data_IF_881682998996
#
_entry.id   IF_881682998996
#
_cell.length_a   1.000
_cell.length_b   1.000
_cell.length_c   1.000
_cell.angle_alpha   90.00
_cell.angle_beta   90.00
_cell.angle_gamma   90.00
#
_symmetry.space_group_name_H-M   'P 1'
#
loop_
_entity.id
_entity.type
_entity.pdbx_description
1 polymer ?
#
# COMPACT_ATOMS: atom_id res chain seq x y z
N UNK A 1 11.84 -2.32 8.11
CA UNK A 1 10.57 -2.15 7.00
C UNK A 1 10.82 -2.92 5.98
N UNK A 2 12.46 -3.28 5.47
CA UNK A 2 12.16 -3.86 4.07
C UNK A 2 11.98 -5.30 4.79
N UNK A 3 12.89 -5.60 5.51
CA UNK A 3 12.68 -7.29 6.04
C UNK A 3 11.78 -7.37 5.93
N UNK A 4 10.89 -7.19 7.02
CA UNK A 4 9.46 -7.36 7.07
C UNK A 4 8.77 -7.92 6.41
N UNK A 5 8.66 -7.09 4.89
CA UNK A 5 8.05 -7.22 4.19
C UNK A 5 8.56 -8.49 3.36
N UNK A 6 9.44 -9.19 3.61
CA UNK A 6 9.82 -10.59 2.81
C UNK A 6 9.75 -11.55 4.42
N UNK A 7 9.09 -10.95 5.01
CA UNK A 7 8.85 -12.21 6.42
C UNK A 7 10.25 -12.45 7.17
N UNK A 8 11.31 -11.62 6.98
CA UNK A 8 12.86 -11.65 7.45
C UNK A 8 12.42 -11.10 8.91
N UNK A 9 13.02 -11.00 9.87
CA UNK A 9 14.02 -10.18 10.79
C UNK A 9 14.99 -9.62 11.35
N UNK A 10 15.49 -8.65 11.57
CA UNK A 10 17.13 -8.49 11.80
C UNK A 10 17.39 -9.22 12.96
N UNK A 11 16.67 -9.82 13.68
CA UNK A 11 16.89 -10.38 15.30
C UNK A 11 16.39 -9.82 16.54
N UNK A 12 16.76 -10.15 17.70
CA UNK A 12 16.42 -9.55 18.95
C UNK A 12 15.14 -9.38 18.97
N UNK A 13 14.17 -7.98 19.70
CA UNK A 13 12.87 -7.83 19.34
C UNK A 13 12.12 -8.12 18.58
N UNK A 14 12.83 -7.60 17.22
CA UNK A 14 12.24 -8.20 16.11
C UNK A 14 11.10 -9.49 15.64
N UNK A 15 11.73 -10.56 16.89
CA UNK A 15 11.03 -11.96 16.81
C UNK A 15 10.11 -11.81 17.39
N UNK A 16 10.27 -11.49 18.71
CA UNK A 16 8.72 -11.69 19.42
C UNK A 16 8.09 -10.42 18.70
N UNK A 17 8.05 -9.48 18.01
CA UNK A 17 7.36 -8.59 17.31
C UNK A 17 6.49 -9.57 16.35
N UNK A 18 7.30 -10.32 15.99
CA UNK A 18 6.67 -11.02 14.48
C UNK A 18 5.65 -12.10 15.18
N UNK A 19 5.82 -12.92 16.49
CA UNK A 19 5.71 -13.70 16.99
C UNK A 19 4.14 -13.12 17.84
N UNK A 20 3.95 -11.78 17.88
CA UNK A 20 2.85 -11.18 18.19
C UNK A 20 2.05 -11.12 17.53
N UNK A 21 2.75 -10.33 15.90
CA UNK A 21 2.01 -10.39 14.97
C UNK A 21 1.29 -11.54 14.79
N UNK A 22 1.96 -12.82 14.44
CA UNK A 22 1.05 -14.06 13.87
C UNK A 22 -0.05 -14.69 14.95
N UNK A 23 0.23 -13.96 16.64
CA UNK A 23 -1.22 -14.57 17.72
C UNK A 23 -2.51 -13.47 17.31
N UNK A 24 -1.75 -12.26 17.08
CA UNK A 24 -2.78 -11.14 17.02
C UNK A 24 -2.43 -10.79 15.65
N UNK A 25 -4.20 -9.82 14.95
CA UNK A 25 -4.19 -9.16 13.76
C UNK A 25 -3.71 -8.02 13.96
N UNK A 26 -2.83 -7.32 14.50
CA UNK A 26 -2.40 -6.02 14.71
C UNK A 26 -0.94 -6.12 13.70
N UNK A 27 -0.58 -4.57 13.27
CA UNK A 27 -0.09 -4.19 12.28
C UNK A 27 1.56 -4.10 13.09
N UNK A 28 2.54 -4.77 12.20
CA UNK A 28 4.02 -4.78 12.75
C UNK A 28 4.13 -3.78 13.15
N UNK A 29 3.97 -2.57 12.94
CA UNK A 29 4.60 -1.44 14.00
C UNK A 29 4.01 -1.35 14.91
N UNK A 30 2.67 -1.67 15.36
CA UNK A 30 1.79 -2.11 16.79
C UNK A 30 2.66 -3.20 17.64
N UNK A 31 2.94 -4.36 16.91
CA UNK A 31 3.47 -5.21 17.69
C UNK A 31 5.01 -4.80 18.22
N UNK A 32 5.63 -4.40 16.80
CA UNK A 32 7.23 -3.47 17.58
C UNK A 32 7.12 -2.67 18.40
N UNK A 33 6.21 -1.75 18.74
CA UNK A 33 6.01 -0.77 20.17
C UNK A 33 5.38 -1.51 20.89
N UNK A 34 4.86 -2.82 21.18
CA UNK A 34 4.54 -3.13 22.42
C UNK A 34 5.51 -4.18 22.52
N UNK A 35 7.02 -4.47 21.78
CA UNK A 35 7.95 -5.80 22.42
C UNK A 35 8.91 -4.56 22.77
N UNK A 36 9.04 -3.12 22.22
CA UNK A 36 10.18 -2.47 22.26
C UNK A 36 9.34 -1.46 23.65
N UNK A 37 8.26 -1.04 24.06
CA UNK A 37 7.39 -0.53 24.78
C UNK A 37 8.69 -0.99 26.39
N UNK A 38 7.88 -2.92 26.68
CA UNK A 38 8.05 -3.61 27.77
C UNK A 38 9.90 -3.63 28.30
N UNK A 39 10.42 -3.05 27.17
CA UNK A 39 12.03 -2.95 27.49
C UNK A 39 12.09 -1.38 27.40
N UNK A 40 11.42 -0.17 26.82
CA UNK A 40 11.42 0.90 27.29
C UNK A 40 11.03 0.62 28.84
N UNK A 41 10.05 0.57 29.54
CA UNK A 41 9.11 0.19 30.36
C UNK A 41 10.24 0.17 31.70
N UNK A 42 10.96 -0.79 31.07
CA UNK A 42 12.01 -1.62 32.39
C UNK A 42 13.19 -0.65 32.18
N UNK A 43 13.59 -0.04 31.68
CA UNK A 43 14.67 0.72 31.01
C UNK A 43 14.84 1.95 32.44
N UNK A 44 13.40 2.04 32.99
CA UNK A 44 13.70 3.18 34.06
C UNK A 44 13.80 2.72 35.50
N UNK A 45 13.96 1.27 35.58
CA UNK A 45 13.76 0.91 36.83
C UNK A 45 15.62 0.84 37.07
N UNK A 46 16.08 0.43 35.76
CA UNK A 46 17.64 0.58 35.47
C UNK A 46 18.48 1.10 35.56
N UNK A 47 17.98 2.10 34.83
CA UNK A 47 19.11 3.42 34.24
C UNK A 47 18.15 5.08 34.71
N UNK A 48 19.16 5.90 34.69
CA UNK A 48 18.21 7.13 34.76
C UNK A 48 16.87 8.04 34.01
N UNK A 49 16.29 8.77 34.50
CA UNK A 49 14.81 9.10 34.39
C UNK A 49 15.44 9.99 32.88
N UNK A 50 16.56 10.61 32.44
CA UNK A 50 16.95 10.97 31.19
C UNK A 50 17.19 9.79 29.91
N UNK A 51 17.73 8.80 30.39
CA UNK A 51 17.65 7.58 30.14
C UNK A 51 16.44 6.58 28.97
N UNK A 52 15.92 7.09 30.21
CA UNK A 52 14.56 6.06 29.88
C UNK A 52 13.44 7.42 29.25
N UNK A 53 13.59 8.56 29.00
CA UNK A 53 13.17 9.63 28.56
C UNK A 53 13.31 9.58 26.75
N UNK A 54 15.22 9.27 26.78
CA UNK A 54 15.43 9.46 25.64
C UNK A 54 15.18 8.08 25.06
N UNK A 55 14.72 6.96 25.51
CA UNK A 55 14.77 5.57 24.77
C UNK A 55 13.10 5.72 24.39
N UNK A 56 12.15 5.96 25.27
CA UNK A 56 10.87 6.56 24.89
C UNK A 56 10.64 7.47 23.64
N UNK A 57 11.31 8.31 23.13
CA UNK A 57 11.45 9.26 21.77
C UNK A 57 12.14 8.34 21.16
N UNK A 58 13.11 7.39 21.29
CA UNK A 58 14.03 6.68 20.03
C UNK A 58 13.07 5.96 19.56
N UNK A 59 11.77 4.82 20.46
CA UNK A 59 11.15 3.88 20.40
C UNK A 59 10.28 4.41 19.10
N UNK A 60 9.47 5.80 19.79
CA UNK A 60 8.29 6.43 18.59
C UNK A 60 9.00 6.96 17.26
N UNK A 61 9.77 7.45 17.45
CA UNK A 61 10.94 7.50 16.17
C UNK A 61 11.13 6.32 15.07
N UNK A 62 11.88 5.19 15.80
CA UNK A 62 11.78 4.10 15.10
C UNK A 62 10.65 3.56 14.68
N UNK A 63 9.46 3.28 15.55
CA UNK A 63 8.08 3.19 15.37
C UNK A 63 7.55 3.70 14.11
N UNK A 64 7.57 4.77 14.08
CA UNK A 64 7.10 6.02 12.92
C UNK A 64 7.94 5.97 11.63
N UNK A 65 9.00 5.48 11.54
CA UNK A 65 9.73 5.39 10.65
C UNK A 65 9.54 3.88 10.16
N UNK A 66 9.57 3.06 10.47
CA UNK A 66 8.87 1.58 10.53
C UNK A 66 8.19 1.57 9.30
N UNK A 67 6.83 2.43 10.20
CA UNK A 67 5.35 2.69 9.56
C UNK A 67 5.22 3.17 8.30
N UNK A 68 5.97 4.38 8.62
CA UNK A 68 6.44 4.97 6.76
C UNK A 68 6.76 4.07 5.88
N UNK A 69 7.88 3.54 6.50
CA UNK A 69 8.43 2.77 4.88
C UNK A 69 7.86 1.61 4.68
N UNK A 70 6.77 0.88 5.78
CA UNK A 70 5.81 -0.27 5.20
C UNK A 70 5.00 0.62 4.62
N UNK A 71 4.13 1.69 4.67
CA UNK A 71 3.16 1.88 4.27
C UNK A 71 3.55 2.62 2.84
N UNK A 72 4.54 2.94 3.01
CA UNK A 72 5.23 3.63 1.21
C UNK A 72 5.69 2.30 0.06
N UNK A 73 5.90 0.89 0.44
CA UNK A 73 6.28 0.38 -0.20
C UNK A 73 4.84 -0.65 -0.40
N UNK A 74 3.81 -0.55 0.36
CA UNK A 74 2.69 -1.25 0.12
C UNK A 74 1.45 -0.46 -0.58
N UNK A 75 2.05 1.23 -1.05
CA UNK A 75 0.99 2.29 -1.74
C UNK A 75 0.47 1.40 -2.98
N UNK A 76 -0.63 1.65 -3.03
CA UNK A 76 -1.20 1.05 -4.69
C UNK A 76 -2.04 2.14 -4.77
N UNK A 77 -2.85 2.33 -6.50
CA UNK A 77 -3.31 3.30 -6.88
C UNK A 77 -4.38 2.17 -7.49
N UNK A 78 -5.41 2.96 -7.58
CA UNK A 78 -6.78 2.34 -8.19
C UNK A 78 -7.05 3.55 -9.23
N UNK A 79 -7.40 2.95 -10.28
CA UNK A 79 -7.65 3.79 -11.51
C UNK A 79 -8.72 4.35 -11.90
N UNK A 80 -9.97 4.50 -12.57
CA UNK A 80 -11.03 4.90 -12.86
C UNK A 80 -10.67 5.51 -14.20
N UNK A 81 -10.79 5.15 -15.43
CA UNK A 81 -10.44 5.53 -16.83
C UNK A 81 -12.15 5.40 -17.47
N UNK A 82 -12.25 6.77 -17.95
CA UNK A 82 -13.46 6.82 -18.76
C UNK A 82 -13.32 7.37 -20.02
N UNK A 83 -13.51 6.89 -20.93
CA UNK A 83 -12.54 6.94 -22.96
C UNK A 83 -13.78 6.12 -23.75
N UNK A 84 -13.42 6.97 -24.85
CA UNK A 84 -14.34 6.48 -26.27
C UNK A 84 -13.42 5.44 -26.58
N UNK A 85 -12.22 4.56 -26.18
CA UNK A 85 -11.06 3.82 -26.58
C UNK A 85 -11.29 2.95 -25.79
N UNK A 86 -11.64 1.95 -25.44
CA UNK A 86 -11.65 1.45 -24.10
C UNK A 86 -10.45 0.31 -24.83
N UNK A 87 -10.56 -0.30 -25.90
CA UNK A 87 -9.61 -1.48 -26.72
C UNK A 87 -8.16 -1.38 -26.44
N UNK A 88 -7.72 -0.16 -26.54
CA UNK A 88 -6.15 0.10 -26.66
C UNK A 88 -5.72 0.04 -25.57
N UNK A 89 -6.42 0.96 -24.59
CA UNK A 89 -5.81 1.25 -23.34
C UNK A 89 -6.26 -0.40 -22.26
N UNK A 90 -6.89 -1.00 -22.65
CA UNK A 90 -7.04 -2.38 -22.30
C UNK A 90 -6.00 -3.20 -22.49
N UNK A 91 -5.60 -3.24 -23.51
CA UNK A 91 -4.56 -4.32 -24.31
C UNK A 91 -3.08 -3.56 -23.30
N UNK A 92 -3.00 -2.15 -23.34
CA UNK A 92 -1.89 -2.05 -22.59
C UNK A 92 -1.71 -2.58 -20.81
N UNK A 93 -2.73 -2.20 -20.66
CA UNK A 93 -2.97 -2.96 -19.42
C UNK A 93 -2.46 -4.14 -19.22
N UNK A 94 -3.16 -4.92 -19.71
CA UNK A 94 -3.09 -6.52 -20.09
C UNK A 94 -1.74 -6.72 -20.71
N UNK A 95 -1.74 -6.23 -21.67
CA UNK A 95 -0.30 -6.83 -22.06
C UNK A 95 1.05 -6.55 -21.77
N UNK A 96 0.87 -5.27 -21.34
CA UNK A 96 2.26 -4.10 -21.14
C UNK A 96 2.54 -3.87 -19.73
N UNK A 97 1.46 -3.70 -18.94
CA UNK A 97 1.63 -3.95 -17.29
C UNK A 97 1.53 -4.87 -16.82
N UNK A 98 0.73 -6.15 -17.62
CA UNK A 98 0.08 -7.22 -16.92
C UNK A 98 -0.75 -6.92 -15.22
N UNK A 99 -1.83 -6.38 -15.97
CA UNK A 99 -2.29 -6.38 -14.86
C UNK A 99 -4.40 -6.84 -15.31
N UNK A 100 -4.99 -7.16 -14.29
CA UNK A 100 -6.14 -7.28 -14.92
C UNK A 100 -7.03 -5.86 -14.63
N UNK A 101 -7.79 -5.50 -15.69
CA UNK A 101 -8.50 -4.42 -15.60
C UNK A 101 -10.12 -4.79 -15.75
N UNK A 102 -10.87 -4.16 -15.47
CA UNK A 102 -12.90 -4.61 -15.41
C UNK A 102 -13.27 -3.36 -16.41
N UNK A 103 -14.26 -3.93 -16.78
CA UNK A 103 -14.68 -2.65 -17.82
C UNK A 103 -16.18 -2.63 -18.07
N UNK A 104 -16.94 -1.52 -18.23
CA UNK A 104 -18.45 -1.58 -18.07
C UNK A 104 -18.78 -0.34 -18.73
N UNK A 105 -19.92 -0.74 -19.30
CA UNK A 105 -20.41 0.73 -20.31
C UNK A 105 -20.87 1.80 -19.29
N UNK A 106 -20.61 2.96 -20.05
CA UNK A 106 -21.11 4.26 -19.25
C UNK A 106 -22.07 5.24 -20.09
N UNK A 107 -22.56 6.21 -19.64
CA UNK A 107 -23.14 6.99 -20.61
C UNK A 107 -23.05 8.43 -20.14
N UNK A 108 -22.55 9.24 -21.12
CA UNK A 108 -22.83 10.94 -20.95
C UNK A 108 -23.13 11.73 -20.85
N UNK A 109 -23.95 11.56 -19.56
CA UNK A 109 -25.02 12.72 -19.36
C UNK A 109 -25.18 13.91 -19.72
N UNK A 110 -23.83 14.34 -20.42
CA UNK A 110 -23.93 16.10 -21.12
C UNK A 110 -23.84 15.91 -22.41
N UNK A 111 -23.18 14.94 -23.08
CA UNK A 111 -23.04 14.68 -24.54
C UNK A 111 -23.77 13.75 -25.22
N UNK A 112 -24.52 12.73 -24.30
CA UNK A 112 -25.25 11.65 -24.72
C UNK A 112 -24.44 10.52 -25.46
N UNK A 113 -23.52 10.58 -25.15
CA UNK A 113 -22.12 9.66 -25.99
C UNK A 113 -21.99 8.69 -25.35
N UNK A 114 -21.73 7.06 -25.64
CA UNK A 114 -21.28 5.92 -25.15
C UNK A 114 -19.87 6.25 -24.74
N UNK A 115 -19.77 5.53 -23.55
CA UNK A 115 -18.15 5.98 -23.60
C UNK A 115 -18.15 4.57 -22.24
N UNK A 116 -16.46 3.84 -22.14
CA UNK A 116 -16.10 2.91 -21.31
C UNK A 116 -15.92 3.41 -20.27
N UNK A 117 -15.76 2.62 -19.04
CA UNK A 117 -15.58 3.08 -18.06
C UNK A 117 -14.30 1.73 -17.54
N UNK A 118 -13.49 1.93 -17.50
CA UNK A 118 -12.35 0.53 -16.87
C UNK A 118 -11.89 1.59 -15.93
N UNK A 119 -11.66 0.10 -14.69
CA UNK A 119 -11.28 0.25 -13.38
C UNK A 119 -9.97 -1.37 -13.42
N UNK A 120 -8.75 -0.46 -12.81
CA UNK A 120 -7.48 -0.57 -12.83
C UNK A 120 -7.17 -1.27 -11.03
N UNK A 121 -5.89 -1.64 -10.79
CA UNK A 121 -5.24 -1.40 -9.77
C UNK A 121 -3.78 -1.68 -9.96
N UNK A 122 -3.13 -0.85 -9.50
CA UNK A 122 -1.53 -1.11 -9.81
C UNK A 122 -0.37 -0.20 -8.57
N UNK A 123 0.23 -0.51 -9.13
CA UNK A 123 1.68 0.61 -8.11
C UNK A 123 1.55 1.89 -9.11
N UNK A 124 2.05 2.61 -7.89
CA UNK A 124 1.98 4.17 -8.22
C UNK A 124 2.91 4.29 -9.80
N UNK A 125 3.95 3.85 -10.11
CA UNK A 125 4.98 3.82 -11.60
C UNK A 125 3.70 3.55 -12.56
N UNK A 126 3.37 1.91 -12.56
CA UNK A 126 2.40 1.90 -13.52
C UNK A 126 1.27 2.96 -13.97
N UNK A 127 0.57 3.41 -12.56
CA UNK A 127 -0.38 4.55 -12.85
C UNK A 127 0.12 5.88 -13.53
N UNK A 128 1.18 6.06 -13.71
CA UNK A 128 2.02 7.31 -14.08
C UNK A 128 1.99 6.81 -15.57
N UNK A 129 2.53 5.69 -15.74
CA UNK A 129 2.80 5.31 -17.31
C UNK A 129 1.56 5.00 -17.79
N UNK A 130 0.03 4.52 -17.29
CA UNK A 130 -0.76 4.34 -17.34
C UNK A 130 -2.13 5.51 -17.82
N UNK A 131 -1.52 6.90 -17.12
CA UNK A 131 -1.93 7.82 -17.63
C UNK A 131 -1.26 8.75 -18.30
N UNK A 132 -0.50 8.90 -18.98
CA UNK A 132 0.29 9.54 -20.06
C UNK A 132 -0.16 8.76 -21.15
N UNK A 133 -0.14 7.26 -21.19
CA UNK A 133 -0.71 6.31 -22.45
C UNK A 133 -2.18 7.14 -22.62
N UNK A 134 -2.87 6.80 -21.65
CA UNK A 134 -4.42 6.83 -21.38
C UNK A 134 -4.64 8.39 -22.25
N UNK A 135 -3.91 9.55 -22.29
CA UNK A 135 -4.23 10.53 -22.26
C UNK A 135 -3.32 10.74 -23.98
N UNK A 136 -2.32 9.84 -24.62
CA UNK A 136 -1.90 10.04 -25.85
C UNK A 136 -3.17 9.27 -26.72
N UNK A 137 -3.66 8.27 -26.53
CA UNK A 137 -5.01 7.26 -26.90
C UNK A 137 -6.01 8.33 -27.50
N UNK A 138 -6.78 8.68 -25.92
CA UNK A 138 -7.87 9.80 -26.03
C UNK A 138 -7.68 10.81 -25.13
N UNK A 139 -7.39 12.09 -26.07
CA UNK A 139 -6.93 13.80 -25.21
C UNK A 139 -8.13 13.84 -24.39
N UNK A 140 -9.34 13.04 -24.32
CA UNK A 140 -10.88 13.44 -23.96
C UNK A 140 -11.04 12.60 -22.63
N UNK A 141 -9.79 11.17 -22.24
CA UNK A 141 -10.34 10.43 -21.27
C UNK A 141 -10.09 11.43 -19.92
N UNK A 142 -11.17 10.72 -19.13
CA UNK A 142 -10.82 11.57 -17.86
C UNK A 142 -10.08 10.14 -17.12
N UNK A 143 -9.43 10.62 -16.71
CA UNK A 143 -8.76 9.49 -15.31
C UNK A 143 -8.23 10.05 -13.78
N UNK A 144 -9.07 8.97 -12.95
CA UNK A 144 -9.11 9.68 -11.53
C UNK A 144 -8.25 8.56 -11.06
N UNK A 145 -7.24 8.84 -9.95
CA UNK A 145 -6.46 8.31 -9.53
C UNK A 145 -6.33 8.15 -7.80
N UNK A 146 -7.12 7.10 -7.92
CA UNK A 146 -7.20 6.93 -5.98
C UNK A 146 -5.76 6.36 -5.21
N UNK A 147 -5.59 6.97 -4.15
CA UNK A 147 -4.32 6.00 -3.53
C UNK A 147 -5.35 5.14 -2.43
N UNK A 148 -4.96 4.01 -2.60
CA UNK A 148 -5.69 2.71 -1.80
C UNK A 148 -4.37 2.19 -0.97
N UNK A 149 -4.73 2.14 0.32
CA UNK A 149 -3.63 1.68 1.34
C UNK A 149 -3.55 -0.29 1.13
N UNK A 150 -4.82 -0.68 0.73
CA UNK A 150 -5.07 -1.97 0.63
C UNK A 150 -5.79 -2.89 -0.24
N UNK A 151 -5.53 -3.54 -0.98
CA UNK A 151 -5.97 -3.76 -1.92
C UNK A 151 -5.97 -5.88 -1.99
N UNK A 152 -6.80 -6.64 -1.55
CA UNK A 152 -6.63 -8.08 -1.66
C UNK A 152 -7.16 -8.40 -2.79
N UNK A 153 -6.25 -9.91 -3.29
CA UNK A 153 -7.11 -10.22 -4.11
C UNK A 153 -5.30 -11.39 -4.93
N UNK A 154 -5.69 -12.02 -6.52
CA UNK A 154 -4.98 -12.64 -6.60
C UNK A 154 -3.76 -11.24 -7.70
N UNK A 155 -2.30 -11.09 -6.97
CA UNK A 155 -1.28 -10.59 -7.54
C UNK A 155 -1.29 -9.08 -6.38
N UNK A 156 -2.01 -9.17 -5.36
CA UNK A 156 -2.11 -8.41 -4.41
C UNK A 156 -1.37 -8.86 -3.19
N UNK A 157 -2.06 -8.02 -1.98
CA UNK A 157 -2.69 -9.16 -0.94
C UNK A 157 -3.32 -10.32 -0.76
N UNK A 158 -2.64 -11.31 0.10
CA UNK A 158 -3.38 -12.36 -0.14
C UNK A 158 -4.87 -12.37 1.02
N UNK A 159 -5.87 -12.51 1.03
CA UNK A 159 -6.95 -13.15 1.61
C UNK A 159 -6.89 -13.56 3.20
N UNK A 160 -6.34 -12.89 4.73
CA UNK A 160 -5.86 -13.40 5.66
C UNK A 160 -6.66 -14.86 5.71
N UNK A 161 -5.42 -16.43 6.15
CA UNK A 161 -6.25 -16.85 6.38
C UNK A 161 -6.90 -17.29 7.68
N UNK A 162 -7.96 -16.95 7.63
CA UNK A 162 -8.75 -17.31 9.22
C UNK A 162 -8.03 -18.15 10.11
#
# INVERSE_FOLDING_TARGET
GILFKYGGSSGGTDIIALIFRKYTSADISISLMIADGIIVAASFFVFDIKTGLCSVIGMLMKTSLVQFVVDALNRRKSLIIITSKPDEITKYITETLHRSATIWNAHGAFTDADKFTIYTAMTPYQAAKLKDFAKSVDEHAFVTINKTSEIYGKGFLPFGKK
#
